data_IF_514754485106
#
_entry.id   IF_514754485106
#
_cell.length_a   1.000
_cell.length_b   1.000
_cell.length_c   1.000
_cell.angle_alpha   90.00
_cell.angle_beta   90.00
_cell.angle_gamma   90.00
#
_symmetry.space_group_name_H-M   'P 1'
#
loop_
_entity.id
_entity.type
_entity.pdbx_description
1 polymer ?
#
# COMPACT_ATOMS: atom_id res chain seq x y z
N UNK A 1 -34.17 -52.74 -51.98
CA UNK A 1 -35.28 -51.91 -51.68
C UNK A 1 -34.92 -51.07 -50.33
N UNK A 2 -34.45 -49.55 -50.57
CA UNK A 2 -35.00 -48.59 -49.61
C UNK A 2 -34.94 -48.58 -48.35
N UNK A 3 -34.09 -48.60 -47.38
CA UNK A 3 -33.99 -47.26 -46.60
C UNK A 3 -35.29 -47.39 -45.36
N UNK A 4 -34.62 -47.51 -43.77
CA UNK A 4 -34.83 -46.26 -43.06
C UNK A 4 -33.86 -46.46 -41.73
N UNK A 5 -32.93 -45.38 -41.42
CA UNK A 5 -32.64 -44.32 -40.62
C UNK A 5 -33.32 -44.55 -39.50
N UNK A 6 -32.37 -44.21 -38.33
CA UNK A 6 -32.47 -43.99 -36.94
C UNK A 6 -31.11 -43.49 -36.28
N UNK A 7 -31.03 -42.05 -35.45
CA UNK A 7 -30.43 -41.55 -35.15
C UNK A 7 -30.46 -41.82 -33.32
N UNK A 8 -29.20 -41.80 -32.50
CA UNK A 8 -29.18 -41.41 -31.44
C UNK A 8 -28.17 -41.00 -30.91
N UNK A 9 -27.88 -39.80 -30.99
CA UNK A 9 -27.57 -38.89 -29.79
C UNK A 9 -26.61 -38.58 -29.26
N UNK A 10 -25.82 -37.34 -29.63
CA UNK A 10 -24.63 -37.05 -28.73
C UNK A 10 -24.62 -36.97 -27.53
N UNK A 11 -24.35 -37.20 -26.58
CA UNK A 11 -24.32 -36.36 -25.37
C UNK A 11 -22.98 -35.46 -25.20
N UNK A 12 -22.73 -34.20 -25.47
CA UNK A 12 -21.51 -33.55 -25.49
C UNK A 12 -21.93 -33.12 -23.48
N UNK A 13 -21.23 -33.76 -22.78
CA UNK A 13 -21.07 -32.92 -21.87
C UNK A 13 -20.52 -31.73 -21.33
N UNK A 14 -21.73 -30.56 -21.21
CA UNK A 14 -20.67 -29.22 -21.30
C UNK A 14 -20.52 -28.97 -19.87
N UNK A 15 -18.88 -28.86 -19.81
CA UNK A 15 -17.96 -28.40 -19.06
C UNK A 15 -18.47 -26.79 -19.20
N UNK A 16 -19.67 -26.50 -17.92
CA UNK A 16 -20.12 -25.19 -17.89
C UNK A 16 -18.52 -24.73 -16.73
N UNK A 17 -17.45 -23.89 -17.54
CA UNK A 17 -16.83 -22.90 -16.60
C UNK A 17 -17.38 -22.23 -16.34
N UNK A 18 -17.46 -22.17 -14.60
CA UNK A 18 -17.75 -20.89 -13.98
C UNK A 18 -16.84 -20.16 -13.90
N UNK A 19 -17.47 -18.80 -14.58
CA UNK A 19 -16.63 -17.69 -14.59
C UNK A 19 -16.74 -17.15 -13.64
N UNK A 20 -15.39 -17.47 -12.24
CA UNK A 20 -15.09 -16.66 -11.50
C UNK A 20 -15.44 -15.22 -11.57
N UNK A 21 -16.42 -14.09 -11.07
CA UNK A 21 -16.28 -12.93 -11.65
C UNK A 21 -14.60 -12.36 -11.40
N UNK A 22 -14.23 -11.73 -12.36
CA UNK A 22 -12.71 -11.19 -12.24
C UNK A 22 -13.30 -10.19 -10.62
N UNK A 23 -12.06 -10.64 -10.24
CA UNK A 23 -11.50 -9.52 -8.75
C UNK A 23 -11.40 -8.47 -9.91
N UNK A 24 -11.69 -7.42 -9.44
CA UNK A 24 -10.82 -6.16 -9.61
C UNK A 24 -10.16 -5.80 -9.02
N UNK A 25 -8.73 -5.95 -9.51
CA UNK A 25 -7.20 -6.15 -9.05
C UNK A 25 -7.92 -4.37 -8.86
N UNK A 26 -7.71 -3.84 -7.79
CA UNK A 26 -7.57 -2.15 -7.42
C UNK A 26 -6.13 -2.35 -7.76
N UNK A 27 -5.19 -1.50 -8.84
CA UNK A 27 -4.07 -1.42 -9.20
C UNK A 27 -3.54 -0.24 -7.97
N UNK A 28 -3.46 -1.00 -6.65
CA UNK A 28 -3.22 -0.03 -5.37
C UNK A 28 -1.73 -0.66 -5.52
N UNK A 29 -0.64 0.29 -5.82
CA UNK A 29 1.03 0.14 -5.87
C UNK A 29 1.63 -0.11 -4.21
N UNK A 30 0.92 -0.64 -3.74
CA UNK A 30 1.43 -1.41 -1.81
C UNK A 30 1.79 -2.58 -2.17
N UNK A 31 3.63 -2.36 -1.66
CA UNK A 31 4.09 -3.69 -1.51
C UNK A 31 4.19 -4.00 0.19
N UNK A 32 4.19 -4.91 0.29
CA UNK A 32 4.73 -5.42 1.90
C UNK A 32 5.67 -6.19 1.43
N UNK A 33 6.68 -6.11 2.55
CA UNK A 33 7.70 -7.29 2.50
C UNK A 33 7.72 -7.50 4.07
N UNK A 34 7.89 -8.40 4.69
CA UNK A 34 8.00 -8.56 6.14
C UNK A 34 9.60 -9.90 6.26
N UNK A 35 10.15 -9.03 6.91
CA UNK A 35 11.85 -9.41 7.39
C UNK A 35 12.41 -9.76 8.78
N UNK A 36 12.16 -10.89 9.32
CA UNK A 36 12.54 -11.66 10.96
C UNK A 36 13.45 -10.37 11.25
N UNK A 37 13.24 -9.30 12.34
CA UNK A 37 14.56 -9.36 13.03
C UNK A 37 15.13 -10.50 14.32
N UNK A 38 14.09 -10.89 14.59
CA UNK A 38 14.56 -12.06 15.86
C UNK A 38 13.65 -13.15 16.03
N UNK A 39 13.32 -14.18 17.16
CA UNK A 39 12.70 -14.68 17.16
C UNK A 39 11.36 -14.36 17.86
N UNK A 40 11.09 -13.28 18.24
CA UNK A 40 10.19 -12.68 18.81
C UNK A 40 9.42 -11.65 17.34
N UNK A 41 10.45 -10.79 16.78
CA UNK A 41 9.88 -9.61 15.98
C UNK A 41 10.47 -9.66 14.65
N UNK A 42 9.90 -9.08 13.66
CA UNK A 42 9.77 -8.97 12.27
C UNK A 42 9.86 -7.37 11.90
N UNK A 43 10.23 -7.28 11.09
CA UNK A 43 10.27 -5.45 10.04
C UNK A 43 9.62 -6.02 8.82
N UNK A 44 8.41 -4.86 9.40
CA UNK A 44 7.44 -5.06 8.41
C UNK A 44 7.51 -3.69 7.42
N UNK A 45 8.15 -3.72 6.21
CA UNK A 45 8.09 -2.73 5.30
C UNK A 45 6.81 -2.50 4.13
N UNK A 46 6.42 -1.15 4.25
CA UNK A 46 5.52 -0.90 3.39
C UNK A 46 5.77 0.08 2.40
N UNK A 47 5.71 -0.53 0.68
CA UNK A 47 6.31 0.75 -0.06
C UNK A 47 5.03 0.86 -0.55
N UNK A 48 4.79 2.66 -1.03
CA UNK A 48 3.33 3.01 -1.19
C UNK A 48 4.15 4.37 -2.03
N UNK A 49 3.34 5.17 -2.94
CA UNK A 49 3.24 6.21 -3.83
C UNK A 49 2.78 7.28 -3.13
N UNK A 50 3.27 8.54 -3.23
CA UNK A 50 2.75 9.79 -2.85
C UNK A 50 2.61 10.84 -4.08
N UNK A 51 1.15 11.01 -4.69
CA UNK A 51 1.39 12.08 -5.61
C UNK A 51 0.80 13.28 -4.89
N UNK A 52 1.34 13.99 -5.48
CA UNK A 52 1.30 15.85 -5.23
C UNK A 52 0.67 16.74 -6.54
N UNK A 53 -0.11 16.81 -6.59
CA UNK A 53 -0.96 17.57 -7.38
C UNK A 53 -0.15 19.19 -7.71
N UNK A 54 -0.20 19.68 -9.43
CA UNK A 54 1.31 20.79 -9.49
C UNK A 54 0.01 21.81 -8.91
N UNK A 55 -1.48 21.96 -8.61
CA UNK A 55 -1.87 23.31 -8.32
C UNK A 55 -2.58 22.45 -7.14
N UNK A 56 -1.91 21.86 -6.49
CA UNK A 56 -2.04 21.86 -5.26
C UNK A 56 -1.82 22.83 -3.70
N UNK A 57 -3.51 23.67 -3.34
CA UNK A 57 -2.78 24.06 -2.67
C UNK A 57 -3.03 24.14 -0.95
N UNK A 58 -3.25 22.51 -0.79
CA UNK A 58 -3.45 22.15 0.97
C UNK A 58 -1.75 22.76 1.11
N UNK A 59 -1.67 22.81 2.64
CA UNK A 59 -0.77 22.93 3.11
C UNK A 59 0.04 21.73 3.75
N UNK A 60 -1.01 21.13 4.12
CA UNK A 60 -0.53 19.87 4.74
C UNK A 60 -0.73 18.27 4.06
N UNK A 61 -0.17 17.17 3.86
CA UNK A 61 -0.45 15.95 3.57
C UNK A 61 -0.04 15.27 4.94
N UNK A 62 -0.78 13.97 5.04
CA UNK A 62 -0.63 12.85 5.90
C UNK A 62 -0.14 11.71 5.48
N UNK A 63 0.14 10.91 6.38
CA UNK A 63 0.80 9.64 6.61
C UNK A 63 -0.15 8.85 7.20
N UNK A 64 -1.16 7.75 7.32
CA UNK A 64 -2.01 7.48 8.24
C UNK A 64 -1.37 5.90 8.04
N UNK A 65 -1.67 5.09 9.04
CA UNK A 65 -1.99 3.52 9.00
C UNK A 65 -3.02 3.72 10.18
N UNK A 66 -3.93 2.35 9.76
CA UNK A 66 -5.37 1.78 11.01
C UNK A 66 -4.43 1.06 11.75
N UNK A 67 -5.40 0.93 12.96
CA UNK A 67 -4.77 -0.40 13.73
C UNK A 67 -4.19 -1.31 13.31
N UNK A 68 -3.27 -1.92 13.79
CA UNK A 68 -2.76 -3.04 13.43
C UNK A 68 -1.51 -3.65 14.35
N UNK A 69 -1.26 -5.30 14.66
CA UNK A 69 -0.05 -5.41 15.51
C UNK A 69 1.49 -4.76 15.22
N UNK A 70 1.66 -4.02 16.88
CA UNK A 70 2.94 -2.92 16.72
C UNK A 70 3.41 -4.12 17.77
N UNK A 71 4.75 -3.55 17.85
CA UNK A 71 6.07 -3.46 19.11
C UNK A 71 6.14 -2.09 19.72
N UNK A 72 5.62 -2.36 21.20
CA UNK A 72 5.83 -1.14 22.05
C UNK A 72 7.37 -0.34 21.71
N UNK A 73 7.74 0.80 21.81
CA UNK A 73 8.86 1.25 22.18
C UNK A 73 9.79 1.25 20.69
N UNK A 74 8.84 0.75 19.77
CA UNK A 74 9.48 1.38 18.50
C UNK A 74 8.76 2.13 17.46
N UNK A 75 8.92 3.11 16.95
CA UNK A 75 8.28 4.29 16.52
C UNK A 75 7.92 3.53 14.91
N UNK A 76 7.18 3.97 14.13
CA UNK A 76 7.14 4.02 12.61
C UNK A 76 8.15 4.81 12.06
N UNK A 77 8.78 4.44 10.97
CA UNK A 77 10.06 5.44 10.10
C UNK A 77 9.29 5.44 9.07
N UNK A 78 8.75 6.41 8.43
CA UNK A 78 8.60 7.12 7.22
C UNK A 78 9.41 7.78 6.29
N UNK A 79 10.09 6.92 5.39
CA UNK A 79 11.10 7.67 4.19
C UNK A 79 10.12 7.77 3.34
N UNK A 80 10.44 8.98 2.47
CA UNK A 80 10.55 9.75 0.89
C UNK A 80 11.52 9.86 0.08
N UNK A 81 11.25 9.33 -1.45
CA UNK A 81 12.04 9.13 -2.55
C UNK A 81 11.36 9.95 -3.16
N UNK A 82 12.44 10.65 -4.10
CA UNK A 82 12.10 11.22 -5.27
C UNK A 82 12.68 10.55 -6.50
N UNK A 83 11.58 10.64 -7.73
CA UNK A 83 12.49 10.15 -9.03
C UNK A 83 13.63 9.74 -8.92
N UNK A 84 14.75 10.20 -8.58
CA UNK A 84 15.82 10.37 -8.92
C UNK A 84 16.27 8.80 -7.29
N UNK A 85 15.54 8.48 -6.97
CA UNK A 85 15.83 7.66 -5.35
C UNK A 85 16.61 8.24 -4.44
N UNK A 86 16.76 9.47 -4.47
CA UNK A 86 16.78 10.63 -3.44
C UNK A 86 16.37 10.41 -2.49
N UNK A 87 16.78 10.25 -0.98
CA UNK A 87 15.82 10.29 0.15
C UNK A 87 15.54 12.11 0.55
N UNK A 88 14.76 12.36 0.41
CA UNK A 88 14.16 13.69 0.34
C UNK A 88 13.65 14.07 1.81
N UNK A 89 12.69 13.45 2.46
CA UNK A 89 12.28 13.43 3.64
C UNK A 89 12.04 12.21 5.22
N UNK A 90 12.75 12.52 5.46
CA UNK A 90 12.35 11.16 7.18
C UNK A 90 11.59 11.49 7.73
N UNK A 91 10.84 11.23 8.41
CA UNK A 91 9.77 10.95 10.08
C UNK A 91 10.28 10.01 10.57
N UNK A 92 9.99 10.22 12.33
CA UNK A 92 9.81 9.03 13.47
C UNK A 92 8.66 9.21 14.15
N UNK A 93 7.34 8.40 14.05
CA UNK A 93 6.25 8.95 14.50
C UNK A 93 5.75 7.13 15.40
N UNK A 94 5.28 8.14 16.83
CA UNK A 94 4.82 6.96 17.57
C UNK A 94 3.60 6.43 17.28
N UNK A 95 3.72 5.06 17.64
CA UNK A 95 2.36 3.86 17.55
C UNK A 95 1.55 4.06 18.62
N UNK A 96 -0.01 4.78 18.13
CA UNK A 96 -0.73 4.78 19.25
C UNK A 96 -1.29 3.22 19.78
N UNK A 97 -2.17 3.39 21.11
CA UNK A 97 -2.38 2.08 21.67
C UNK A 97 -3.08 1.13 21.04
N UNK A 98 -3.69 1.32 19.94
CA UNK A 98 -4.23 0.54 18.95
C UNK A 98 -3.27 0.51 17.73
N UNK A 99 -2.25 0.64 17.88
CA UNK A 99 -1.44 0.23 16.86
C UNK A 99 -1.32 1.66 15.20
N UNK A 100 -2.28 2.39 15.66
CA UNK A 100 -2.43 3.22 14.36
C UNK A 100 -1.71 4.66 14.42
N UNK A 101 -0.92 5.00 13.37
CA UNK A 101 -0.40 6.02 13.43
C UNK A 101 -1.03 6.94 12.38
N UNK A 102 -0.67 8.04 12.36
CA UNK A 102 -0.34 9.23 11.55
C UNK A 102 0.20 10.44 11.94
N UNK A 103 1.06 10.56 10.76
CA UNK A 103 2.83 11.39 10.61
C UNK A 103 1.91 13.00 9.75
N UNK A 104 1.90 14.12 10.10
CA UNK A 104 1.78 15.46 9.32
C UNK A 104 2.48 15.69 8.76
N UNK A 105 2.49 16.53 7.52
CA UNK A 105 4.13 17.14 7.30
C UNK A 105 3.29 18.49 6.32
N UNK A 106 4.17 19.42 6.39
CA UNK A 106 4.11 20.30 5.23
C UNK A 106 4.53 20.46 3.82
N UNK A 107 3.05 20.30 3.18
CA UNK A 107 3.25 20.06 1.65
C UNK A 107 3.65 21.60 0.76
N UNK A 108 2.74 22.21 1.37
CA UNK A 108 3.17 24.15 0.95
C UNK A 108 3.06 24.81 2.02
N UNK A 109 3.93 25.96 1.68
CA UNK A 109 4.42 27.18 2.41
C UNK A 109 3.85 28.55 1.81
N UNK A 110 3.10 30.17 2.82
CA UNK A 110 3.08 31.22 2.21
C UNK A 110 4.94 32.02 2.53
N UNK A 111 4.86 32.70 1.37
CA UNK A 111 6.49 33.18 2.10
C UNK A 111 5.83 34.70 2.74
N UNK A 112 6.90 35.80 3.08
CA UNK A 112 6.54 36.85 3.36
C UNK A 112 5.97 37.86 2.44
N UNK A 113 6.00 37.60 0.92
CA UNK A 113 5.56 37.93 -0.31
C UNK A 113 3.74 37.97 -0.68
N UNK A 114 3.51 36.68 -0.22
CA UNK A 114 2.71 36.04 -0.32
C UNK A 114 2.29 34.86 -1.13
N UNK A 115 3.67 34.44 -1.45
CA UNK A 115 4.26 33.68 -2.67
C UNK A 115 4.04 31.81 -2.23
N UNK A 116 3.38 31.19 -3.38
CA UNK A 116 3.23 29.38 -2.53
C UNK A 116 4.52 29.32 -3.01
N UNK A 117 5.04 28.47 -1.87
CA UNK A 117 6.42 27.49 -1.84
C UNK A 117 6.01 26.41 -1.61
N UNK A 118 6.31 25.60 -2.45
CA UNK A 118 6.20 23.98 -2.10
C UNK A 118 7.36 23.39 -1.85
N UNK A 119 7.67 22.52 -0.38
CA UNK A 119 8.21 21.49 -0.11
C UNK A 119 8.16 19.87 -1.11
N UNK A 120 6.93 20.11 -1.60
CA UNK A 120 7.17 18.73 -2.11
C UNK A 120 5.90 19.20 -3.68
N UNK A 121 5.95 18.22 -4.92
CA UNK A 121 5.56 18.58 -6.07
C UNK A 121 5.86 17.00 -6.44
N UNK A 122 5.07 16.69 -7.44
CA UNK A 122 5.07 15.30 -7.93
C UNK A 122 5.13 13.93 -7.55
N UNK A 123 5.84 13.03 -7.74
CA UNK A 123 5.46 12.06 -7.55
C UNK A 123 6.43 11.29 -6.42
N UNK A 124 6.29 10.47 -6.02
CA UNK A 124 7.67 10.28 -4.50
C UNK A 124 7.20 9.04 -4.09
N UNK A 125 8.44 8.23 -4.11
CA UNK A 125 7.86 6.75 -2.98
C UNK A 125 8.22 7.26 -1.93
N UNK A 126 7.22 6.98 -1.27
CA UNK A 126 7.00 6.20 0.28
C UNK A 126 7.39 4.88 0.87
N UNK A 127 8.17 4.91 1.88
CA UNK A 127 8.22 4.27 2.52
C UNK A 127 8.24 3.79 3.91
N UNK A 128 7.51 2.57 4.20
CA UNK A 128 6.93 2.69 5.89
C UNK A 128 7.33 2.14 6.86
N UNK A 129 8.28 1.71 7.60
CA UNK A 129 8.97 0.63 8.41
C UNK A 129 8.48 0.85 9.86
N UNK A 130 8.11 -0.49 9.87
CA UNK A 130 6.84 -0.73 11.47
C UNK A 130 7.66 -1.64 12.08
N UNK A 131 7.86 -2.55 13.43
CA UNK A 131 8.26 -3.27 13.88
C UNK A 131 7.06 -4.23 14.79
N UNK A 132 6.67 -5.23 14.40
CA UNK A 132 5.76 -5.98 14.26
C UNK A 132 5.92 -7.32 15.19
N UNK A 133 4.93 -8.04 16.38
CA UNK A 133 5.57 -9.49 16.16
C UNK A 133 5.88 -10.30 15.49
N UNK A 134 6.44 -11.36 15.36
CA UNK A 134 6.11 -12.58 14.67
C UNK A 134 5.09 -13.03 14.62
N UNK A 135 4.64 -13.74 13.53
CA UNK A 135 3.21 -14.07 13.41
C UNK A 135 3.90 -15.42 13.87
N UNK A 136 3.51 -16.67 14.51
CA UNK A 136 3.66 -17.78 14.75
C UNK A 136 2.84 -18.46 13.49
N UNK A 137 4.10 -19.12 12.86
CA UNK A 137 3.42 -19.82 11.57
C UNK A 137 3.16 -20.83 12.18
N UNK A 138 1.46 -21.17 12.51
CA UNK A 138 0.99 -22.03 12.96
C UNK A 138 1.35 -23.44 12.14
N UNK A 139 2.24 -23.89 11.51
CA UNK A 139 2.17 -25.24 11.19
C UNK A 139 2.40 -26.60 11.80
#
# INVERSE_FOLDING_TARGET
MKTKSSIFLAVIASFAVLMFPSEIIADTSESTTITPINEEISLKKTVTTMIVPEDNTLPWGFVTGSPSEYVERHPIIIQFFDEGDEMVHVAQVDVKGDGSYEYKFRVASIDENGDVQKAFDGEYTVIIYRVIPNQDQLV
#
